data_IF_408653358946
#
_entry.id   IF_408653358946
#
_cell.length_a   1.000
_cell.length_b   1.000
_cell.length_c   1.000
_cell.angle_alpha   90.00
_cell.angle_beta   90.00
_cell.angle_gamma   90.00
#
_symmetry.space_group_name_H-M   'P 1'
#
loop_
_entity.id
_entity.type
_entity.pdbx_description
1 polymer ?
#
# COMPACT_ATOMS: atom_id res chain seq x y z
N UNK A 1 20.50 40.86 -2.67
CA UNK A 1 20.27 39.32 -2.90
C UNK A 1 19.06 39.43 -2.27
N UNK A 2 17.91 39.02 -3.14
CA UNK A 2 16.29 38.50 -2.52
C UNK A 2 16.39 36.91 -2.53
N UNK A 3 16.69 36.00 -1.52
CA UNK A 3 16.41 35.14 -1.22
C UNK A 3 15.24 34.27 -1.21
N UNK A 4 14.98 34.07 -2.57
CA UNK A 4 13.66 33.63 -2.74
C UNK A 4 13.37 32.07 -2.29
N UNK A 5 12.81 32.01 -0.64
CA UNK A 5 12.71 31.20 -0.50
C UNK A 5 11.84 30.10 -0.93
N UNK A 6 12.06 29.13 -1.59
CA UNK A 6 10.94 28.17 -1.93
C UNK A 6 10.31 27.29 -1.20
N UNK A 7 9.13 27.95 -0.60
CA UNK A 7 8.51 27.17 0.08
C UNK A 7 7.75 25.85 -0.43
N UNK A 8 8.44 24.90 -0.47
CA UNK A 8 7.80 23.21 -0.83
C UNK A 8 6.88 23.03 -0.03
N UNK A 9 5.66 23.68 -0.20
CA UNK A 9 4.66 23.90 0.65
C UNK A 9 3.47 22.33 -0.22
N UNK A 10 4.02 21.47 -1.04
CA UNK A 10 3.53 20.17 -1.29
C UNK A 10 2.71 19.63 -0.21
N UNK A 11 1.35 19.30 -0.25
CA UNK A 11 0.72 18.64 0.44
C UNK A 11 1.11 17.14 0.85
N UNK A 12 1.49 16.73 2.08
CA UNK A 12 2.08 15.81 2.19
C UNK A 12 1.67 14.84 1.40
N UNK A 13 2.15 13.92 0.52
CA UNK A 13 1.34 12.80 -0.36
C UNK A 13 2.51 11.80 0.42
N UNK A 14 1.60 10.48 1.20
CA UNK A 14 1.91 9.70 1.70
C UNK A 14 0.96 8.83 1.94
N UNK A 15 1.24 6.74 2.40
CA UNK A 15 0.11 5.98 2.45
C UNK A 15 0.85 5.30 3.30
N UNK A 16 0.37 3.81 3.51
CA UNK A 16 1.25 3.06 4.38
C UNK A 16 0.12 1.69 3.91
N UNK A 17 0.51 0.12 4.21
CA UNK A 17 -0.65 -0.99 4.28
C UNK A 17 -0.02 -2.09 5.13
N UNK A 18 -1.10 -2.20 6.32
CA UNK A 18 -1.08 -2.86 6.76
C UNK A 18 -2.10 -4.42 6.80
N UNK A 19 -0.97 -5.38 6.88
CA UNK A 19 -2.08 -6.87 6.64
C UNK A 19 -2.17 -7.29 7.97
N UNK A 20 -3.58 -7.22 8.13
CA UNK A 20 -4.28 -7.87 9.92
C UNK A 20 -4.62 -9.31 9.32
N UNK A 21 -3.76 -10.45 9.42
CA UNK A 21 -4.55 -11.76 8.64
C UNK A 21 -4.31 -11.48 7.33
N UNK A 22 -5.33 -12.17 6.70
CA UNK A 22 -5.22 -12.03 4.98
C UNK A 22 -5.87 -10.27 4.56
N UNK A 23 -6.31 -9.86 5.61
CA UNK A 23 -7.30 -8.66 6.07
C UNK A 23 -6.43 -7.51 5.66
N UNK A 24 -6.36 -7.04 4.00
CA UNK A 24 -5.24 -6.19 4.12
C UNK A 24 -5.69 -4.55 4.38
N UNK A 25 -5.60 -3.45 4.91
CA UNK A 25 -5.75 -2.00 5.43
C UNK A 25 -4.75 -1.18 4.95
N UNK A 26 -5.92 0.05 3.85
CA UNK A 26 -4.98 0.89 3.15
C UNK A 26 -5.39 1.95 3.48
N UNK A 27 -4.11 3.03 3.58
CA UNK A 27 -4.36 4.54 4.14
C UNK A 27 -3.39 5.10 3.47
N UNK A 28 -3.97 6.48 3.02
CA UNK A 28 -3.31 7.38 2.32
C UNK A 28 -3.94 8.60 1.82
N UNK A 29 -2.95 9.63 2.05
CA UNK A 29 -3.34 11.21 1.50
C UNK A 29 -3.57 11.21 -0.30
N UNK A 30 -3.01 10.47 -0.78
CA UNK A 30 -3.43 10.99 -2.02
C UNK A 30 -3.92 9.65 -2.88
N UNK A 31 -4.31 10.17 -4.08
CA UNK A 31 -5.16 8.50 -4.71
C UNK A 31 -4.03 7.67 -5.91
N UNK A 32 -3.01 8.18 -6.05
CA UNK A 32 -1.99 7.90 -6.90
C UNK A 32 -1.29 6.51 -5.75
N UNK A 33 -0.87 7.05 -4.81
CA UNK A 33 -0.40 6.16 -3.63
C UNK A 33 -1.24 5.31 -3.41
N UNK A 34 -2.58 5.62 -3.00
CA UNK A 34 -3.62 4.63 -2.77
C UNK A 34 -3.45 3.66 -4.06
N UNK A 35 -3.63 3.94 -4.84
CA UNK A 35 -3.80 3.22 -6.64
C UNK A 35 -2.67 1.97 -6.57
N UNK A 36 -1.44 2.04 -6.14
CA UNK A 36 -0.05 1.32 -6.00
C UNK A 36 -0.28 0.44 -5.00
N UNK A 37 -0.50 1.11 -3.86
CA UNK A 37 -0.87 -0.02 -2.84
C UNK A 37 -1.95 -0.92 -2.69
N UNK A 38 -3.32 -0.39 -2.85
CA UNK A 38 -4.66 -1.76 -3.49
C UNK A 38 -3.68 -2.52 -4.51
N UNK A 39 -3.09 -2.14 -5.61
CA UNK A 39 -2.77 -3.51 -6.55
C UNK A 39 -1.58 -4.21 -6.13
N UNK A 40 -0.91 -3.62 -4.94
CA UNK A 40 0.12 -4.58 -3.94
C UNK A 40 -0.57 -5.60 -3.13
N UNK A 41 -1.64 -4.89 -2.36
CA UNK A 41 -2.08 -5.48 -1.17
C UNK A 41 -2.77 -6.84 -2.43
N UNK A 42 -3.53 -6.63 -3.29
CA UNK A 42 -4.50 -7.94 -3.93
C UNK A 42 -3.11 -8.94 -4.08
N UNK A 43 -2.44 -8.25 -4.48
CA UNK A 43 -0.78 -9.23 -5.23
C UNK A 43 -0.42 -9.82 -3.91
N UNK A 44 -0.29 -9.40 -2.81
CA UNK A 44 0.42 -9.94 -1.54
C UNK A 44 -0.75 -10.82 -0.77
N UNK A 45 -2.19 -10.22 -1.00
CA UNK A 45 -2.91 -11.53 -0.40
C UNK A 45 -3.35 -12.78 -1.50
N UNK A 46 -3.34 -12.32 -2.59
CA UNK A 46 -3.67 -13.89 -3.28
C UNK A 46 -2.14 -14.54 -3.47
N UNK A 47 -1.10 -14.18 -3.14
CA UNK A 47 0.19 -14.68 -2.98
C UNK A 47 0.00 -15.49 -1.37
N UNK A 48 -0.50 -15.06 -0.37
CA UNK A 48 -0.55 -15.21 0.73
C UNK A 48 -1.96 -16.39 1.18
N UNK A 49 -2.80 -16.17 0.72
CA UNK A 49 -3.99 -17.10 0.52
C UNK A 49 -3.79 -18.65 -0.75
N UNK A 50 -2.78 -18.43 -1.46
CA UNK A 50 -1.45 -19.27 -2.29
C UNK A 50 -1.56 -20.28 -0.96
N UNK A 51 -0.64 -19.82 -0.74
CA UNK A 51 0.49 -20.57 0.58
C UNK A 51 0.00 -21.16 1.77
N UNK A 52 -1.35 -20.26 1.81
CA UNK A 52 -2.53 -20.82 2.88
C UNK A 52 -3.45 -22.27 2.71
N UNK A 53 -3.89 -22.02 0.98
CA UNK A 53 -4.38 -23.38 1.06
C UNK A 53 -4.08 -24.12 0.10
N UNK A 54 -2.67 -24.03 -0.72
CA UNK A 54 -2.25 -25.59 -1.83
C UNK A 54 -1.64 -26.14 -0.91
N UNK A 55 -1.33 -26.18 0.42
CA UNK A 55 -0.69 -27.24 1.43
C UNK A 55 -2.12 -28.06 2.01
N UNK A 56 -3.07 -27.39 2.07
CA UNK A 56 -4.34 -27.88 2.55
C UNK A 56 -5.08 -28.77 0.63
N UNK A 57 -4.97 -28.67 -0.28
CA UNK A 57 -5.01 -29.08 -0.85
C UNK A 57 -4.72 -30.38 -1.27
N UNK A 58 -3.79 -30.00 -1.25
CA UNK A 58 -2.50 -31.22 -1.85
C UNK A 58 -2.26 -32.32 -1.25
N UNK A 59 -2.60 -32.07 0.62
CA UNK A 59 -2.33 -32.89 1.62
C UNK A 59 -3.41 -34.69 1.67
#
# INVERSE_FOLDING_TARGET
MFIKSVSLRGKPRGGGLIMIGPIPIIFGTDKETMKILIVLAIVLMVFAVVLMLLPSLIS
#
